data_IF_476115729075
#
_entry.id   IF_476115729075
#
_cell.length_a   1.000
_cell.length_b   1.000
_cell.length_c   1.000
_cell.angle_alpha   90.00
_cell.angle_beta   90.00
_cell.angle_gamma   90.00
#
_symmetry.space_group_name_H-M   'P 1'
#
loop_
_entity.id
_entity.type
_entity.pdbx_description
1 polymer ?
#
# COMPACT_ATOMS: atom_id res chain seq x y z
N UNK A 1 10.50 -13.05 18.36
CA UNK A 1 11.62 -12.23 18.43
C UNK A 1 11.15 -10.64 18.95
N UNK A 2 11.46 -9.94 19.71
CA UNK A 2 11.06 -8.53 20.03
C UNK A 2 12.08 -7.75 19.71
N UNK A 3 12.24 -6.81 18.42
CA UNK A 3 12.94 -5.77 18.19
C UNK A 3 12.87 -4.15 18.51
N UNK A 4 13.20 -3.73 19.71
CA UNK A 4 12.82 -2.09 19.74
C UNK A 4 13.14 -1.04 18.74
N UNK A 5 12.37 -0.44 18.06
CA UNK A 5 13.07 0.57 17.30
C UNK A 5 13.37 1.59 18.41
N UNK A 6 12.27 2.83 18.46
CA UNK A 6 12.44 3.70 19.10
C UNK A 6 11.75 3.96 20.38
N UNK A 7 11.79 4.51 21.57
CA UNK A 7 11.25 4.55 22.71
C UNK A 7 10.33 3.13 22.95
N UNK A 8 8.97 3.63 23.19
CA UNK A 8 8.22 2.28 23.37
C UNK A 8 7.43 1.38 22.36
N UNK A 9 8.42 1.52 20.85
CA UNK A 9 7.77 0.88 19.83
C UNK A 9 8.57 -0.29 19.81
N UNK A 10 7.80 -1.34 19.62
CA UNK A 10 8.40 -2.59 19.31
C UNK A 10 7.89 -3.43 18.32
N UNK A 11 8.82 -4.04 17.08
CA UNK A 11 8.61 -4.82 16.17
C UNK A 11 8.65 -6.58 17.03
N UNK A 12 7.45 -7.03 16.45
CA UNK A 12 7.16 -8.37 17.47
C UNK A 12 7.33 -9.43 15.88
N UNK A 13 8.36 -10.61 15.66
CA UNK A 13 9.05 -11.21 14.75
C UNK A 13 8.66 -12.82 14.80
N UNK A 14 8.04 -12.76 14.18
CA UNK A 14 7.83 -14.45 14.72
C UNK A 14 8.23 -15.45 13.08
N UNK A 15 8.09 -16.69 13.40
CA UNK A 15 8.42 -17.72 12.41
C UNK A 15 7.27 -17.59 11.55
N UNK A 16 5.86 -17.60 12.49
CA UNK A 16 4.89 -17.69 11.72
C UNK A 16 4.50 -16.31 10.69
N UNK A 17 4.81 -15.38 11.02
CA UNK A 17 5.06 -14.05 10.17
C UNK A 17 5.80 -14.43 9.10
N UNK A 18 7.19 -14.47 9.27
CA UNK A 18 8.07 -15.04 8.12
C UNK A 18 7.33 -15.47 6.96
N UNK A 19 6.49 -17.33 7.07
CA UNK A 19 6.19 -18.01 6.42
C UNK A 19 4.82 -17.30 5.90
N UNK A 20 4.01 -16.38 7.06
CA UNK A 20 3.03 -16.32 5.89
C UNK A 20 3.26 -14.83 5.20
N UNK A 21 4.65 -14.17 5.53
CA UNK A 21 4.72 -12.81 4.11
C UNK A 21 5.69 -13.99 3.01
N UNK A 22 6.28 -14.89 2.85
CA UNK A 22 6.65 -15.58 2.11
C UNK A 22 5.59 -16.43 1.08
N UNK A 23 4.69 -16.73 1.81
CA UNK A 23 3.36 -17.70 1.13
C UNK A 23 2.61 -16.59 0.33
N UNK A 24 2.34 -14.86 0.54
CA UNK A 24 2.02 -13.80 0.48
C UNK A 24 2.50 -13.60 -0.67
N UNK A 25 3.77 -13.50 -0.74
CA UNK A 25 4.49 -12.79 -1.79
C UNK A 25 4.40 -13.63 -3.08
N UNK A 26 5.08 -14.96 -2.68
CA UNK A 26 4.79 -16.12 -3.78
C UNK A 26 3.31 -15.91 -4.81
N UNK A 27 2.58 -16.25 -3.39
CA UNK A 27 0.80 -16.19 -4.23
C UNK A 27 0.60 -14.70 -4.90
N UNK A 28 1.28 -13.69 -4.82
CA UNK A 28 0.88 -12.41 -5.96
C UNK A 28 1.58 -12.68 -7.35
N UNK A 29 3.31 -12.59 -6.67
CA UNK A 29 4.15 -12.99 -8.16
C UNK A 29 3.35 -13.89 -9.02
N UNK A 30 3.10 -15.44 -8.40
CA UNK A 30 2.46 -16.33 -9.15
C UNK A 30 1.04 -16.06 -10.13
N UNK A 31 0.02 -15.38 -9.50
CA UNK A 31 -0.86 -14.62 -9.65
C UNK A 31 -0.75 -13.76 -10.98
N UNK A 32 0.60 -13.22 -10.94
CA UNK A 32 0.79 -12.48 -12.05
C UNK A 32 2.01 -12.89 -13.16
N UNK A 33 2.45 -13.88 -12.93
CA UNK A 33 2.78 -14.60 -13.83
C UNK A 33 1.93 -15.49 -14.23
N UNK A 34 0.77 -16.30 -13.80
CA UNK A 34 0.19 -16.57 -14.25
C UNK A 34 -1.02 -16.03 -16.09
N UNK A 35 -1.06 -14.66 -15.11
CA UNK A 35 -1.50 -13.35 -16.18
C UNK A 35 -0.72 -12.79 -17.19
N UNK A 36 0.55 -12.95 -17.13
CA UNK A 36 1.17 -12.72 -17.99
C UNK A 36 1.98 -13.63 -19.07
N UNK A 37 1.92 -14.86 -18.22
CA UNK A 37 3.20 -16.11 -18.73
C UNK A 37 1.65 -16.44 -19.88
N UNK A 38 0.59 -17.42 -19.25
CA UNK A 38 -0.19 -18.40 -19.48
C UNK A 38 -1.53 -17.50 -20.07
N UNK A 39 -2.13 -16.48 -19.73
CA UNK A 39 -3.30 -16.14 -20.34
C UNK A 39 -2.43 -15.17 -21.37
N UNK A 40 -1.58 -14.53 -21.41
CA UNK A 40 -0.85 -13.45 -22.08
C UNK A 40 -1.33 -12.24 -22.16
N UNK A 41 -1.48 -11.35 -21.07
CA UNK A 41 -2.23 -10.11 -20.92
C UNK A 41 -1.04 -9.20 -21.28
N UNK A 42 -1.21 -8.12 -21.79
CA UNK A 42 -0.22 -6.93 -22.48
C UNK A 42 0.22 -6.68 -20.75
N UNK A 43 1.10 -5.89 -20.09
CA UNK A 43 2.00 -5.52 -19.07
C UNK A 43 3.26 -6.13 -18.83
N UNK A 44 3.23 -6.32 -17.43
CA UNK A 44 4.65 -6.13 -16.81
C UNK A 44 4.82 -6.25 -15.21
N UNK A 45 5.30 -6.83 -14.40
CA UNK A 45 6.03 -7.27 -13.05
C UNK A 45 5.55 -4.86 -12.52
N UNK A 46 6.46 -4.66 -13.00
CA UNK A 46 7.37 -3.37 -12.87
C UNK A 46 5.87 -2.32 -13.02
N UNK A 47 5.35 -2.58 -13.32
CA UNK A 47 3.75 -1.75 -13.51
C UNK A 47 2.92 -1.14 -12.09
N UNK A 48 3.41 -2.50 -11.18
CA UNK A 48 2.82 -2.43 -9.96
C UNK A 48 3.67 -1.88 -9.04
N UNK A 49 5.14 -1.27 -9.09
CA UNK A 49 6.05 -0.47 -8.38
C UNK A 49 6.10 0.94 -9.08
N UNK A 50 5.64 1.38 -7.57
CA UNK A 50 5.76 3.27 -8.10
C UNK A 50 6.03 3.71 -6.78
N UNK A 51 7.49 4.40 -6.89
CA UNK A 51 8.15 4.98 -6.05
C UNK A 51 7.23 6.54 -5.11
N UNK A 52 6.54 7.16 -6.14
CA UNK A 52 5.94 8.25 -5.64
C UNK A 52 4.61 7.63 -4.65
N UNK A 53 4.00 6.40 -5.04
CA UNK A 53 3.11 5.76 -4.10
C UNK A 53 3.12 5.42 -3.06
N UNK A 54 4.92 5.18 -3.17
CA UNK A 54 5.07 4.62 -1.85
C UNK A 54 5.48 5.39 -1.28
N UNK A 55 5.98 6.36 -1.32
CA UNK A 55 6.27 7.72 -0.46
C UNK A 55 5.31 8.48 0.29
N UNK A 56 4.11 8.60 -0.91
CA UNK A 56 2.95 9.08 -0.25
C UNK A 56 2.10 8.05 0.81
N UNK A 57 1.94 6.62 0.60
CA UNK A 57 1.38 5.84 1.39
C UNK A 57 1.89 6.02 3.25
N UNK A 58 3.51 5.50 2.79
CA UNK A 58 4.16 5.35 3.84
C UNK A 58 4.39 6.89 4.97
N UNK A 59 4.69 8.22 3.71
CA UNK A 59 4.36 9.14 4.52
C UNK A 59 3.32 9.94 5.48
N UNK A 60 1.99 9.92 4.40
CA UNK A 60 1.17 9.45 5.35
C UNK A 60 0.40 8.53 6.14
N UNK A 61 0.88 7.26 5.96
CA UNK A 61 0.49 6.44 6.93
C UNK A 61 1.52 6.76 8.01
N UNK A 62 2.82 6.72 8.35
CA UNK A 62 3.24 6.93 9.70
C UNK A 62 3.06 8.03 9.72
N UNK A 63 2.75 9.35 9.07
CA UNK A 63 2.78 10.78 9.51
C UNK A 63 1.39 10.76 10.40
N UNK A 64 0.32 10.09 10.41
CA UNK A 64 -1.27 9.67 11.17
C UNK A 64 -0.93 9.25 12.55
N UNK A 65 -0.41 7.87 12.41
CA UNK A 65 0.33 7.43 13.37
C UNK A 65 1.27 7.83 14.52
N UNK A 66 2.50 8.47 14.17
CA UNK A 66 2.80 9.60 14.92
C UNK A 66 2.10 11.03 15.39
N UNK A 67 1.19 11.68 14.85
CA UNK A 67 0.33 12.68 15.34
C UNK A 67 -0.66 11.99 16.06
N UNK A 68 -1.03 11.02 16.45
CA UNK A 68 -1.83 10.12 17.29
C UNK A 68 -1.34 9.56 18.32
N UNK A 69 0.16 9.28 18.14
CA UNK A 69 0.50 8.28 19.32
C UNK A 69 0.52 8.79 20.50
N UNK A 70 0.37 9.57 20.86
CA UNK A 70 0.04 10.12 22.39
C UNK A 70 -1.29 9.82 22.87
N UNK A 71 -2.03 9.45 22.12
CA UNK A 71 -3.70 8.93 22.31
C UNK A 71 -3.29 7.45 22.36
N UNK A 72 -2.37 6.51 21.76
CA UNK A 72 -2.58 5.33 21.68
C UNK A 72 -1.70 4.67 22.58
N UNK A 73 -2.26 3.06 22.95
CA UNK A 73 -1.86 2.22 23.79
C UNK A 73 -0.48 1.31 22.90
N UNK A 74 0.18 0.67 23.84
CA UNK A 74 1.47 -0.08 22.82
C UNK A 74 0.68 -1.13 22.33
N UNK A 75 -0.54 -1.75 22.68
CA UNK A 75 -1.07 -2.83 21.95
C UNK A 75 -2.14 -2.49 20.95
N UNK A 76 -2.19 -1.04 20.79
CA UNK A 76 -3.44 -0.52 19.72
C UNK A 76 -2.41 -0.13 18.35
N UNK A 77 -1.16 0.02 18.63
CA UNK A 77 0.07 0.95 17.58
C UNK A 77 -0.42 0.32 16.61
N UNK A 78 -0.26 -1.19 16.38
CA UNK A 78 -0.52 -1.89 15.06
C UNK A 78 -1.76 -2.08 14.06
N UNK A 79 -2.43 -1.71 15.28
CA UNK A 79 -4.12 -1.58 14.69
C UNK A 79 -4.29 -0.29 13.89
N UNK A 80 -3.90 0.73 14.74
CA UNK A 80 -3.67 2.38 14.50
C UNK A 80 -3.40 2.35 12.97
N UNK A 81 -2.13 1.69 12.95
CA UNK A 81 -1.05 1.66 11.78
C UNK A 81 -1.35 1.27 10.36
N UNK A 82 -2.65 0.02 10.43
CA UNK A 82 -3.22 -0.37 9.62
C UNK A 82 -4.04 0.46 9.11
N UNK A 83 -5.12 0.88 9.76
CA UNK A 83 -6.46 1.97 9.44
C UNK A 83 -5.26 3.27 8.85
N UNK A 84 -4.48 3.39 9.37
CA UNK A 84 -4.12 4.72 9.44
C UNK A 84 -3.18 4.68 7.40
N UNK A 85 -2.51 3.50 6.90
CA UNK A 85 -2.25 2.85 5.88
C UNK A 85 -3.24 2.78 5.29
N UNK A 86 -4.07 1.99 5.51
CA UNK A 86 -5.39 2.04 4.41
C UNK A 86 -5.94 3.91 3.98
N UNK A 87 -6.25 4.43 5.30
CA UNK A 87 -6.68 6.00 4.66
C UNK A 87 -5.36 6.12 3.81
N UNK A 88 -4.11 5.80 4.26
CA UNK A 88 -3.28 6.59 3.63
C UNK A 88 -3.15 5.62 2.01
N UNK A 89 -3.63 4.89 1.63
CA UNK A 89 -4.10 4.23 0.54
C UNK A 89 -4.84 5.06 -0.39
N UNK A 90 -6.12 5.02 0.20
CA UNK A 90 -7.26 5.97 -0.20
C UNK A 90 -6.70 7.37 -0.08
N UNK A 91 -6.07 8.09 0.80
CA UNK A 91 -5.88 9.24 0.23
C UNK A 91 -5.03 9.92 -1.12
N UNK A 92 -3.87 8.81 -1.32
CA UNK A 92 -2.77 8.65 -2.59
C UNK A 92 -3.94 7.83 -4.02
N UNK A 93 -5.03 7.19 -3.93
CA UNK A 93 -5.89 7.26 -4.64
C UNK A 93 -6.55 8.37 -5.27
N UNK A 94 -7.25 9.02 -4.36
CA UNK A 94 -7.83 10.57 -4.53
C UNK A 94 -7.05 11.62 -5.19
N UNK A 95 -5.63 11.58 -4.40
CA UNK A 95 -4.72 12.75 -5.47
C UNK A 95 -4.51 12.13 -6.33
N UNK A 96 -4.17 10.57 -6.79
CA UNK A 96 -3.97 10.21 -8.32
C UNK A 96 -5.62 10.86 -9.15
N UNK A 97 -6.17 10.40 -8.84
CA UNK A 97 -7.40 11.04 -9.54
C UNK A 97 -7.94 12.41 -9.98
N UNK A 98 -7.17 12.81 -8.89
CA UNK A 98 -7.03 14.97 -9.24
C UNK A 98 -6.12 15.38 -10.14
N UNK A 99 -4.85 14.04 -10.16
CA UNK A 99 -3.90 14.69 -11.02
C UNK A 99 -4.19 13.68 -12.49
N UNK A 100 -4.98 12.95 -12.23
CA UNK A 100 -5.65 12.24 -14.11
C UNK A 100 -6.89 13.06 -14.32
N UNK A 101 -7.40 13.41 -13.54
CA UNK A 101 -8.65 15.01 -13.80
C UNK A 101 -8.30 15.87 -14.41
N UNK A 102 -6.89 16.37 -13.95
CA UNK A 102 -6.05 17.56 -14.46
C UNK A 102 -5.65 17.28 -16.11
N UNK A 103 -5.13 16.37 -16.28
CA UNK A 103 -4.55 15.63 -17.50
C UNK A 103 -5.71 15.79 -18.32
N UNK A 104 -6.92 15.15 -17.97
CA UNK A 104 -7.99 15.28 -18.39
C UNK A 104 -8.53 16.80 -19.41
N UNK A 105 -8.74 17.85 -18.36
CA UNK A 105 -9.23 18.81 -18.66
C UNK A 105 -7.98 19.74 -19.66
N UNK A 106 -6.58 19.24 -19.57
CA UNK A 106 -5.79 19.47 -20.57
C UNK A 106 -6.00 19.36 -22.16
N UNK A 107 -6.70 17.99 -22.10
CA UNK A 107 -6.57 18.03 -23.50
C UNK A 107 -8.58 17.87 -23.96
N UNK A 108 -8.98 18.91 -23.39
CA UNK A 108 -10.53 19.46 -23.35
C UNK A 108 -10.82 19.82 -24.85
N UNK A 109 -11.65 19.00 -25.78
CA UNK A 109 -12.23 18.90 -26.91
C UNK A 109 -11.92 17.46 -27.58
N UNK A 110 -10.37 16.84 -26.92
CA UNK A 110 -10.22 16.35 -27.86
C UNK A 110 -10.15 14.64 -26.83
N UNK A 111 -11.84 14.13 -26.89
CA UNK A 111 -12.41 13.02 -26.34
C UNK A 111 -11.44 11.55 -26.57
N UNK A 112 -10.77 11.17 -27.48
CA UNK A 112 -10.27 10.29 -27.82
C UNK A 112 -8.59 10.33 -27.30
N UNK A 113 -8.38 10.99 -27.02
CA UNK A 113 -7.00 11.49 -26.00
C UNK A 113 -7.37 11.58 -24.46
N UNK A 114 -8.11 12.15 -24.35
CA UNK A 114 -8.83 11.98 -22.84
C UNK A 114 -9.47 10.53 -22.56
N UNK A 115 -9.69 9.55 -23.76
CA UNK A 115 -9.88 8.60 -23.03
C UNK A 115 -8.92 7.87 -22.66
N UNK A 116 -7.91 7.81 -23.39
CA UNK A 116 -6.69 7.18 -23.97
C UNK A 116 -5.71 7.45 -22.77
N UNK A 117 -5.95 9.18 -21.83
CA UNK A 117 -5.10 9.03 -20.64
C UNK A 117 -6.11 8.63 -19.25
N UNK A 118 -7.38 8.29 -19.19
CA UNK A 118 -7.94 7.53 -18.31
C UNK A 118 -7.54 6.41 -18.37
N UNK A 119 -7.28 5.38 -19.31
CA UNK A 119 -7.03 4.04 -19.69
C UNK A 119 -6.05 3.56 -19.34
N UNK A 120 -4.91 4.70 -19.64
CA UNK A 120 -3.41 4.45 -19.96
C UNK A 120 -3.21 4.44 -18.34
N UNK A 121 -3.68 5.82 -17.61
CA UNK A 121 -3.55 5.94 -16.08
C UNK A 121 -3.84 5.45 -14.72
N UNK A 122 -5.45 5.08 -15.25
CA UNK A 122 -5.83 4.50 -14.30
C UNK A 122 -5.06 3.73 -13.15
N UNK A 123 -4.69 2.03 -13.97
CA UNK A 123 -3.66 1.54 -13.07
C UNK A 123 -2.53 1.96 -12.38
N UNK A 124 -2.49 3.51 -12.82
CA UNK A 124 -1.48 3.89 -11.60
C UNK A 124 -1.66 4.62 -10.44
N UNK A 125 -2.95 5.12 -10.57
CA UNK A 125 -3.94 5.71 -9.30
C UNK A 125 -4.46 4.76 -8.41
N UNK A 126 -4.53 3.51 -8.53
CA UNK A 126 -4.62 2.38 -7.83
C UNK A 126 -3.32 1.63 -7.15
N UNK A 127 -2.31 1.97 -7.43
CA UNK A 127 -1.08 1.29 -6.76
C UNK A 127 -1.06 1.56 -5.03
N UNK A 128 -1.53 3.27 -5.25
CA UNK A 128 -1.40 3.64 -3.65
C UNK A 128 -2.51 2.51 -2.49
N UNK A 129 -3.85 2.46 -3.14
CA UNK A 129 -4.59 1.12 -2.71
C UNK A 129 -4.13 0.03 -2.09
N UNK A 130 -3.36 -0.96 -3.41
CA UNK A 130 -2.83 -1.74 -2.97
C UNK A 130 -1.41 -1.88 -2.00
N UNK A 131 -1.00 -0.55 -2.01
CA UNK A 131 0.37 -0.61 -0.75
C UNK A 131 -0.52 -0.01 0.18
N UNK A 132 -1.02 0.64 0.44
CA UNK A 132 -2.08 0.99 1.66
C UNK A 132 -2.56 -0.52 2.23
N UNK A 133 -3.16 -1.22 1.45
CA UNK A 133 -3.65 -2.56 2.41
C UNK A 133 -2.62 -3.54 2.45
N UNK A 134 -1.91 -3.70 1.97
CA UNK A 134 -0.37 -4.11 2.14
C UNK A 134 -0.09 -4.00 3.43
N UNK A 135 0.76 -2.89 3.80
CA UNK A 135 1.44 -2.43 4.27
C UNK A 135 0.74 -2.23 5.51
N UNK A 136 -0.58 -1.43 5.61
CA UNK A 136 -0.99 -1.71 7.01
C UNK A 136 -1.35 -3.09 7.31
N UNK A 137 -1.22 -4.20 6.46
CA UNK A 137 -1.33 -5.78 7.05
C UNK A 137 0.06 -5.97 7.79
N UNK A 138 0.99 -5.84 7.13
CA UNK A 138 2.01 -5.93 7.45
C UNK A 138 2.47 -5.49 8.50
N UNK A 139 2.32 -4.21 8.76
CA UNK A 139 2.41 -3.43 10.11
C UNK A 139 1.71 -3.94 11.23
N UNK A 140 0.51 -4.18 11.22
CA UNK A 140 -0.90 -5.15 11.83
C UNK A 140 0.29 -6.10 12.53
N UNK A 141 0.61 -7.42 11.54
CA UNK A 141 0.64 -8.32 12.29
C UNK A 141 2.57 -8.20 13.18
N UNK A 142 3.20 -7.15 12.57
CA UNK A 142 4.17 -6.75 13.43
C UNK A 142 4.53 -6.11 14.31
N UNK A 143 3.40 -5.36 14.33
CA UNK A 143 3.45 -4.66 15.57
C UNK A 143 2.21 -4.13 16.45
N UNK A 144 1.92 -5.37 16.36
CA UNK A 144 0.49 -6.00 17.16
C UNK A 144 1.26 -6.75 18.40
N UNK A 145 0.91 -6.71 19.92
CA UNK A 145 1.76 -7.49 20.90
C UNK A 145 0.91 -8.82 20.42
N UNK A 146 1.85 -10.00 20.17
CA UNK A 146 1.02 -11.61 20.35
C UNK A 146 0.43 -11.74 21.43
N UNK A 147 -0.75 -12.47 21.52
CA UNK A 147 -1.46 -13.23 22.68
C UNK A 147 -1.21 -14.13 23.70
N UNK A 148 0.10 -14.72 23.14
CA UNK A 148 1.05 -16.14 23.63
C UNK A 148 2.31 -15.55 24.12
N UNK A 149 2.94 -15.18 24.80
CA UNK A 149 4.33 -14.77 24.76
C UNK A 149 4.87 -16.58 25.17
#
# INVERSE_FOLDING_TARGET
MKIKLFGNVAVYLSWSMVIGFFIYYLSILGAMAYVLFIIGEPGGFGQFVSIPSFILVFGVGIGFTIMRKHTLKENELGKALKEDFFLAGWIGFLVGLGFLGAGMDEQFGNIEWGISIVVSNFKTVTIPLLYGYICGKMFEASMTKPVIE
#
